data_IF_603894374449
#
_entry.id   IF_603894374449
#
_cell.length_a   1.000
_cell.length_b   1.000
_cell.length_c   1.000
_cell.angle_alpha   90.00
_cell.angle_beta   90.00
_cell.angle_gamma   90.00
#
_symmetry.space_group_name_H-M   'P 1'
#
loop_
_entity.id
_entity.type
_entity.pdbx_description
1 polymer ?
#
# COMPACT_ATOMS: atom_id res chain seq x y z
N UNK A 1 -7.99 13.96 -17.41
CA UNK A 1 -8.14 15.21 -16.48
C UNK A 1 -7.63 15.96 -17.37
N UNK A 2 -7.01 17.23 -16.64
CA UNK A 2 -7.02 18.79 -17.84
C UNK A 2 -5.19 18.97 -17.01
N UNK A 3 -4.42 19.63 -18.35
CA UNK A 3 -3.44 19.78 -18.55
C UNK A 3 -3.19 20.83 -17.18
N UNK A 4 -4.14 22.21 -16.81
CA UNK A 4 -3.86 23.37 -16.18
C UNK A 4 -3.72 22.50 -14.59
N UNK A 5 -4.80 21.80 -14.33
CA UNK A 5 -4.82 20.74 -13.30
C UNK A 5 -3.59 20.13 -12.68
N UNK A 6 -3.12 19.31 -14.05
CA UNK A 6 -1.68 19.02 -13.56
C UNK A 6 -0.52 19.70 -13.35
N UNK A 7 -0.62 20.78 -14.07
CA UNK A 7 0.87 21.93 -13.78
C UNK A 7 0.18 22.46 -11.87
N UNK A 8 -1.04 22.54 -11.51
CA UNK A 8 -0.89 23.39 -10.35
C UNK A 8 -0.12 21.95 -9.31
N UNK A 9 -0.82 20.58 -9.35
CA UNK A 9 -0.03 19.17 -8.73
C UNK A 9 1.47 19.89 -8.50
N UNK A 10 2.22 19.69 -9.99
CA UNK A 10 3.51 20.04 -10.04
C UNK A 10 4.31 20.89 -8.96
N UNK A 11 3.55 22.28 -9.25
CA UNK A 11 3.93 23.29 -8.52
C UNK A 11 3.71 23.22 -6.60
N UNK A 12 2.58 22.57 -6.27
CA UNK A 12 1.91 22.21 -4.99
C UNK A 12 3.21 20.95 -4.51
N UNK A 13 3.85 20.13 -5.46
CA UNK A 13 4.59 19.21 -4.69
C UNK A 13 6.37 19.76 -4.85
N UNK A 14 6.61 20.75 -5.55
CA UNK A 14 7.94 21.26 -5.47
C UNK A 14 7.92 22.24 -3.96
N UNK A 15 6.66 22.72 -3.88
CA UNK A 15 6.66 23.70 -2.45
C UNK A 15 6.54 22.43 -1.15
N UNK A 16 5.88 21.47 -1.18
CA UNK A 16 6.57 20.27 -0.61
C UNK A 16 7.35 20.13 -0.08
N UNK A 17 7.96 19.78 -1.38
CA UNK A 17 9.72 19.21 -0.92
C UNK A 17 10.67 20.62 -0.46
N UNK A 18 10.49 21.65 -0.89
CA UNK A 18 11.16 22.84 0.02
C UNK A 18 10.87 22.56 1.56
N UNK A 19 9.98 22.25 2.12
CA UNK A 19 9.03 22.87 3.45
C UNK A 19 9.46 21.16 4.20
N UNK A 20 9.83 20.54 3.72
CA UNK A 20 9.27 18.51 4.30
C UNK A 20 10.80 17.91 3.62
N UNK A 21 10.82 17.04 4.32
CA UNK A 21 11.40 15.95 3.68
C UNK A 21 10.87 14.99 3.14
N UNK A 22 11.56 13.70 2.26
CA UNK A 22 10.82 12.79 1.54
C UNK A 22 9.86 11.77 2.54
N UNK A 23 10.96 11.46 3.88
CA UNK A 23 10.64 10.69 4.86
C UNK A 23 8.63 11.25 5.57
N UNK A 24 8.96 12.94 5.58
CA UNK A 24 8.12 13.36 6.24
C UNK A 24 6.40 13.35 5.36
N UNK A 25 6.89 13.68 4.09
CA UNK A 25 5.91 13.75 3.00
C UNK A 25 5.98 12.26 2.79
N UNK A 26 6.23 11.23 2.69
CA UNK A 26 5.68 9.69 2.96
C UNK A 26 5.03 9.22 4.38
N UNK A 27 5.55 9.94 5.32
CA UNK A 27 4.59 9.81 6.76
C UNK A 27 3.15 10.41 6.73
N UNK A 28 3.29 11.68 6.30
CA UNK A 28 1.75 12.43 5.75
C UNK A 28 0.69 11.61 4.69
N UNK A 29 1.67 11.04 4.06
CA UNK A 29 1.01 10.30 2.99
C UNK A 29 0.14 9.11 3.54
N UNK A 30 1.24 8.39 4.03
CA UNK A 30 0.85 7.23 5.22
C UNK A 30 -0.19 7.26 5.99
N UNK A 31 -0.72 8.33 6.62
CA UNK A 31 -1.42 8.79 7.31
C UNK A 31 -3.10 8.90 7.11
N UNK A 32 -2.88 9.31 6.13
CA UNK A 32 -4.35 10.40 5.20
C UNK A 32 -4.89 8.95 4.22
N UNK A 33 -3.77 8.52 3.60
CA UNK A 33 -3.90 7.53 2.24
C UNK A 33 -5.61 6.46 2.51
N UNK A 34 -6.35 6.15 2.14
CA UNK A 34 -7.09 5.47 2.15
C UNK A 34 -6.52 3.51 1.94
N UNK A 35 -6.99 3.03 2.91
CA UNK A 35 -6.71 1.56 2.76
C UNK A 35 -7.77 0.64 2.52
N UNK A 36 -8.95 1.23 2.55
CA UNK A 36 -10.02 -0.06 2.53
C UNK A 36 -11.21 0.74 2.67
N UNK A 37 -12.11 -0.45 2.46
CA UNK A 37 -13.73 0.22 2.39
C UNK A 37 -13.81 1.20 3.70
N UNK A 38 -15.16 2.14 3.73
CA UNK A 38 -15.47 2.58 5.24
C UNK A 38 -14.72 3.35 5.64
N UNK A 39 -14.10 4.17 5.19
CA UNK A 39 -13.02 5.45 5.17
C UNK A 39 -12.08 4.58 6.31
N UNK A 40 -11.78 3.74 5.60
CA UNK A 40 -10.42 2.83 6.07
C UNK A 40 -9.23 4.29 5.87
N UNK A 41 -8.62 4.87 6.83
CA UNK A 41 -7.20 5.77 6.35
C UNK A 41 -6.32 5.44 7.60
N UNK A 42 -5.09 5.81 7.11
CA UNK A 42 -3.80 5.64 7.57
C UNK A 42 -3.13 4.34 7.68
N UNK A 43 -1.84 3.99 7.69
CA UNK A 43 -1.53 2.64 7.47
C UNK A 43 -1.19 1.71 8.91
N UNK A 44 -1.34 2.40 9.75
CA UNK A 44 -1.66 1.98 11.44
C UNK A 44 -2.87 1.40 11.46
N UNK A 45 -3.58 2.25 11.08
CA UNK A 45 -5.22 1.54 11.61
C UNK A 45 -5.12 0.35 10.47
N UNK A 46 -5.03 0.24 9.24
CA UNK A 46 -5.06 -0.62 8.07
C UNK A 46 -4.35 -2.13 8.94
N UNK A 47 -3.13 -2.01 9.37
CA UNK A 47 -2.21 -2.92 9.64
C UNK A 47 -3.13 -3.56 11.02
N UNK A 48 -3.41 -2.96 11.82
CA UNK A 48 -3.99 -3.15 13.04
C UNK A 48 -5.40 -4.16 12.53
N UNK A 49 -5.58 -3.65 11.06
CA UNK A 49 -7.75 -4.02 10.99
C UNK A 49 -7.45 -5.56 10.18
N UNK A 50 -6.37 -5.49 9.56
CA UNK A 50 -6.30 -6.31 8.73
C UNK A 50 -4.87 -7.75 8.91
N UNK A 51 -4.39 -7.05 10.40
CA UNK A 51 -3.22 -8.43 10.21
C UNK A 51 -2.96 -8.21 12.06
N UNK A 52 -3.58 -7.10 12.45
CA UNK A 52 -3.80 -7.30 14.42
C UNK A 52 -2.08 -6.71 14.86
N UNK A 53 -1.25 -5.91 13.82
CA UNK A 53 -0.17 -5.79 13.67
C UNK A 53 0.05 -4.27 14.27
N UNK A 54 1.51 -3.67 14.17
CA UNK A 54 1.93 -2.05 14.28
C UNK A 54 2.42 -2.32 12.76
N UNK A 55 2.11 -1.17 12.15
CA UNK A 55 2.74 -1.07 10.54
C UNK A 55 4.35 -1.04 10.47
N UNK A 56 4.69 -1.02 11.83
CA UNK A 56 6.37 -0.91 11.48
C UNK A 56 6.92 -2.35 11.74
N UNK A 57 5.71 -3.19 11.97
CA UNK A 57 5.92 -4.51 12.66
C UNK A 57 5.16 -5.60 11.24
N UNK A 58 4.89 -4.95 9.92
CA UNK A 58 4.51 -5.68 8.83
C UNK A 58 5.66 -6.14 8.35
N UNK A 59 5.45 -7.88 8.17
CA UNK A 59 6.04 -8.47 6.70
C UNK A 59 6.02 -8.15 5.83
N UNK A 60 6.76 -8.49 4.88
CA UNK A 60 6.71 -8.95 3.25
C UNK A 60 5.32 -9.08 2.60
N UNK A 61 4.62 -9.94 3.10
CA UNK A 61 3.22 -10.55 2.32
C UNK A 61 2.33 -9.31 2.75
N UNK A 62 2.31 -9.01 4.57
CA UNK A 62 1.20 -8.08 4.93
C UNK A 62 1.83 -6.55 3.85
N UNK A 63 2.84 -6.32 4.25
CA UNK A 63 3.70 -4.80 3.77
C UNK A 63 2.76 -4.80 2.09
N UNK A 64 2.91 -5.83 1.02
CA UNK A 64 3.06 -5.50 -0.17
C UNK A 64 1.36 -5.58 -0.56
N UNK A 65 0.36 -6.45 0.74
CA UNK A 65 -1.02 -6.65 0.96
C UNK A 65 -1.61 -5.17 0.86
N UNK A 66 -1.28 -4.69 1.92
CA UNK A 66 -1.57 -3.09 2.38
C UNK A 66 -1.29 -2.15 1.08
N UNK A 67 -0.13 -1.89 0.38
CA UNK A 67 0.31 -1.33 -0.32
C UNK A 67 -0.78 -1.37 -1.67
N UNK A 68 -1.10 -2.33 -1.99
CA UNK A 68 -1.34 -2.83 -3.20
C UNK A 68 -3.20 -2.35 -2.81
N UNK A 69 -3.75 -2.01 -2.26
CA UNK A 69 -4.52 -1.34 -1.50
C UNK A 69 -5.23 -0.25 -2.15
N UNK A 70 -3.86 0.89 -1.84
CA UNK A 70 -3.99 2.04 -2.38
C UNK A 70 -4.77 2.35 -3.73
N UNK A 71 -4.62 1.71 -4.86
CA UNK A 71 -4.55 1.63 -5.83
C UNK A 71 -5.84 1.73 -6.38
N UNK A 72 -6.38 0.52 -5.19
CA UNK A 72 -8.53 0.87 -5.48
C UNK A 72 -9.03 0.34 -4.19
N UNK A 73 -8.91 0.79 -3.58
CA UNK A 73 -9.44 0.67 -1.20
C UNK A 73 -10.56 0.57 -1.68
N UNK A 74 -11.61 -0.07 -2.50
CA UNK A 74 -13.11 -0.53 -2.38
C UNK A 74 -12.75 -2.22 -3.18
N UNK A 75 -11.91 -2.22 -3.83
CA UNK A 75 -12.10 -3.60 -5.03
C UNK A 75 -10.51 -4.32 -4.17
N UNK A 76 -9.72 -3.90 -3.50
CA UNK A 76 -8.55 -4.83 -3.27
C UNK A 76 -8.61 -4.74 -1.73
N UNK A 77 -9.51 -4.51 -0.92
CA UNK A 77 -9.72 -4.63 0.34
C UNK A 77 -10.14 -6.23 0.48
N UNK A 78 -8.94 -6.82 1.04
CA UNK A 78 -9.18 -8.57 1.14
C UNK A 78 -10.04 -9.25 2.39
N UNK A 79 -10.57 -7.94 3.24
CA UNK A 79 -11.43 -8.66 4.00
C UNK A 79 -12.95 -8.61 3.70
N UNK A 80 -13.13 -8.01 2.35
CA UNK A 80 -14.76 -9.11 1.95
C UNK A 80 -14.26 -9.79 0.63
N UNK A 81 -14.57 -11.07 1.08
CA UNK A 81 -14.34 -12.57 0.29
C UNK A 81 -14.70 -12.70 -0.94
N UNK A 82 -15.71 -11.99 -1.64
CA UNK A 82 -15.62 -11.54 -3.01
C UNK A 82 -13.60 -10.59 -3.84
N UNK A 83 -13.09 -9.95 -3.10
CA UNK A 83 -12.61 -9.19 -3.52
C UNK A 83 -10.78 -9.93 -3.32
N UNK A 84 -10.96 -10.89 -2.89
CA UNK A 84 -9.43 -11.84 -1.95
C UNK A 84 -8.74 -12.17 -3.13
N UNK A 85 -9.25 -12.75 -4.25
CA UNK A 85 -8.65 -13.06 -5.21
C UNK A 85 -8.05 -11.82 -6.34
N UNK A 86 -8.94 -10.78 -6.40
CA UNK A 86 -8.42 -9.46 -7.08
C UNK A 86 -7.46 -8.20 -6.19
N UNK A 87 -7.59 -9.05 -4.32
CA UNK A 87 -6.56 -8.21 -3.97
C UNK A 87 -5.17 -8.87 -4.00
N UNK A 88 -5.09 -10.48 -3.86
CA UNK A 88 -3.88 -11.25 -3.82
C UNK A 88 -3.18 -11.56 -5.19
N UNK A 89 -4.20 -10.73 -6.26
CA UNK A 89 -3.40 -10.49 -7.37
C UNK A 89 -2.65 -9.77 -7.55
N UNK A 90 -2.97 -8.19 -6.92
CA UNK A 90 -2.40 -7.46 -6.90
C UNK A 90 -1.39 -7.25 -5.86
N UNK A 91 -1.78 -7.57 -4.43
CA UNK A 91 -0.02 -8.02 -3.98
C UNK A 91 0.74 -8.46 -4.36
N UNK A 92 0.38 -9.72 -5.44
CA UNK A 92 1.29 -10.14 -6.63
C UNK A 92 2.52 -9.22 -7.32
N UNK A 93 1.80 -8.77 -7.95
CA UNK A 93 2.35 -7.29 -8.52
C UNK A 93 3.05 -6.08 -7.60
N UNK A 94 2.48 -5.85 -6.82
CA UNK A 94 3.86 -5.38 -5.91
C UNK A 94 4.94 -6.00 -5.37
N UNK A 95 4.86 -7.43 -4.81
CA UNK A 95 5.76 -8.31 -4.91
C UNK A 95 6.91 -8.42 -5.94
N UNK A 96 6.02 -8.73 -7.25
CA UNK A 96 6.94 -8.59 -8.50
C UNK A 96 7.79 -7.46 -8.71
N UNK A 97 7.43 -5.96 -8.19
CA UNK A 97 8.02 -4.92 -8.23
C UNK A 97 9.06 -4.77 -7.36
N UNK A 98 8.83 -5.48 -5.91
CA UNK A 98 9.76 -5.24 -5.10
C UNK A 98 10.81 -6.10 -5.30
N UNK A 99 10.89 -7.19 -5.94
CA UNK A 99 11.50 -7.80 -6.05
C UNK A 99 13.07 -7.36 -7.30
N UNK A 100 12.29 -6.51 -8.26
CA UNK A 100 12.96 -6.31 -9.57
C UNK A 100 13.16 -5.12 -9.09
N UNK A 101 12.82 -4.11 -7.98
CA UNK A 101 13.78 -3.04 -7.57
C UNK A 101 14.54 -3.13 -6.37
N UNK A 102 14.90 -4.81 -6.20
CA UNK A 102 15.74 -5.34 -5.28
C UNK A 102 15.69 -5.41 -3.55
N UNK A 103 13.86 -4.87 -3.48
CA UNK A 103 13.73 -4.46 -1.85
C UNK A 103 13.66 -6.10 -1.19
N UNK A 104 13.79 -7.15 -1.90
CA UNK A 104 13.13 -8.77 -1.34
C UNK A 104 14.16 -9.42 -2.56
N UNK A 105 14.48 -10.63 -1.82
CA UNK A 105 15.43 -11.43 -2.36
C UNK A 105 14.57 -12.27 -3.31
N UNK A 106 14.69 -13.06 -4.30
CA UNK A 106 13.82 -14.24 -4.88
C UNK A 106 13.20 -15.72 -4.01
N UNK A 107 13.57 -15.75 -3.32
CA UNK A 107 13.07 -16.75 -2.26
C UNK A 107 12.40 -16.28 -1.65
N UNK A 108 12.52 -14.60 -0.65
CA UNK A 108 11.27 -13.88 -0.09
C UNK A 108 10.22 -14.05 -1.32
N UNK A 109 10.60 -13.34 -2.24
CA UNK A 109 9.57 -13.40 -3.43
C UNK A 109 8.38 -14.35 -3.68
N UNK A 110 9.08 -15.49 -4.42
CA UNK A 110 8.69 -17.17 -4.25
C UNK A 110 7.60 -17.46 -3.27
N UNK A 111 8.48 -17.32 -1.87
CA UNK A 111 7.54 -17.90 -0.19
C UNK A 111 6.17 -16.40 -0.48
N UNK A 112 6.41 -15.29 -0.67
CA UNK A 112 5.20 -14.76 -0.58
C UNK A 112 3.97 -14.50 -1.44
N UNK A 113 4.54 -15.03 -2.45
CA UNK A 113 3.23 -15.30 -3.50
C UNK A 113 2.97 -16.60 -3.05
N UNK A 114 3.67 -17.70 -2.91
CA UNK A 114 2.83 -18.74 -2.19
C UNK A 114 1.89 -18.71 -1.26
N UNK A 115 2.25 -16.97 -0.52
CA UNK A 115 0.69 -17.23 0.90
C UNK A 115 -0.20 -17.34 0.58
N UNK A 116 -1.39 -17.30 0.63
CA UNK A 116 -2.83 -17.49 0.04
C UNK A 116 -2.88 -16.18 1.62
N UNK A 117 -4.30 -15.34 0.66
CA UNK A 117 -5.12 -14.69 2.22
C UNK A 117 -5.35 -15.49 3.11
N UNK A 118 -5.02 -15.02 4.43
CA UNK A 118 -5.53 -15.21 5.76
C UNK A 118 -5.78 -14.03 6.53
N UNK A 119 -7.09 -14.24 7.23
CA UNK A 119 -6.90 -13.57 8.51
C UNK A 119 -6.39 -14.17 10.16
N UNK A 120 -5.28 -13.74 10.23
CA UNK A 120 -4.93 -13.94 11.54
C UNK A 120 -5.79 -13.36 12.65
#
# INVERSE_FOLDING_TARGET
DTVARKIREMLIAVQMERKYTKAEILQGYLNIAQFGRNSLYGVETAAKRYFNVSAKDLNVVQSATIAAITKNPTQYDPSVKSNQAAAEKQRNIVLDLMYQQGYITKKQHDEAKATPWSRR
#
